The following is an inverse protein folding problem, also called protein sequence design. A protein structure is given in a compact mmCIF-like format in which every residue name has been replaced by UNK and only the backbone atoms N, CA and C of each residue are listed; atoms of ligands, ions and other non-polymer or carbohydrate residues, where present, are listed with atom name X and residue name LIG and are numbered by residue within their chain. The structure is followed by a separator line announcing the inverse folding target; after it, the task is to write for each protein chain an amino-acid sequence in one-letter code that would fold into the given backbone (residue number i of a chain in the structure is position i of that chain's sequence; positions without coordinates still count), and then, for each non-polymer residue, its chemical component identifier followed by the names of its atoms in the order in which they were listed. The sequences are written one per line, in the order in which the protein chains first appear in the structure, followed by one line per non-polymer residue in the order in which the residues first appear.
data_IF_283988594030
#
_entry.id   IF_283988594030
#
_cell.length_a   1.000
_cell.length_b   1.000
_cell.length_c   1.000
_cell.angle_alpha   90.00
_cell.angle_beta   90.00
_cell.angle_gamma   90.00
#
_symmetry.space_group_name_H-M   'P 1'
#
loop_
_entity.id
_entity.type
_entity.pdbx_description
1 polymer ?
#
# COMPACT_ATOMS: atom_id res chain seq x y z
N UNK A 1 19.45 0.22 16.73
CA UNK A 1 18.44 0.56 15.44
C UNK A 1 18.84 2.66 14.59
N UNK A 2 18.90 1.85 13.25
CA UNK A 2 19.72 3.43 12.25
C UNK A 2 18.26 4.05 12.34
N UNK A 3 17.96 5.48 12.46
CA UNK A 3 16.62 6.12 12.16
C UNK A 3 16.27 5.37 10.83
N UNK A 4 14.97 5.87 10.90
CA UNK A 4 14.36 5.39 9.70
C UNK A 4 13.82 6.99 9.21
N UNK A 5 13.83 7.42 8.15
CA UNK A 5 13.57 8.51 7.38
C UNK A 5 12.95 8.52 6.69
N UNK A 6 11.02 9.68 7.04
CA UNK A 6 10.43 9.97 6.01
C UNK A 6 10.06 11.04 5.25
N UNK A 7 10.74 11.54 4.42
CA UNK A 7 10.79 12.95 4.00
C UNK A 7 9.05 13.29 3.65
N UNK A 8 8.53 14.39 4.23
CA UNK A 8 7.20 15.21 4.29
C UNK A 8 7.60 15.80 2.32
N UNK A 9 8.23 15.83 1.56
CA UNK A 9 8.55 16.06 0.29
C UNK A 9 9.98 15.81 -0.38
N UNK A 10 9.94 14.78 -1.74
CA UNK A 10 11.03 14.28 -2.25
C UNK A 10 11.09 15.25 -3.50
N UNK A 11 9.76 16.08 -4.06
CA UNK A 11 10.57 17.11 -5.18
C UNK A 11 9.68 18.23 -5.05
N UNK A 12 9.91 19.55 -5.91
CA UNK A 12 8.96 20.76 -5.40
C UNK A 12 8.08 20.87 -7.13
N UNK A 13 7.81 19.56 -7.46
CA UNK A 13 6.29 19.08 -8.76
C UNK A 13 5.44 19.05 -7.85
N UNK A 14 3.90 19.51 -8.07
CA UNK A 14 3.12 19.01 -7.73
C UNK A 14 1.82 18.24 -8.61
N UNK A 15 1.06 18.14 -7.86
CA UNK A 15 -0.24 17.46 -9.03
C UNK A 15 -1.48 18.12 -8.07
N UNK A 16 -1.69 18.52 -7.00
CA UNK A 16 -2.55 19.06 -6.14
C UNK A 16 -2.21 20.53 -6.27
N UNK A 17 -3.82 21.38 -6.63
CA UNK A 17 -3.27 22.90 -5.99
C UNK A 17 -4.06 23.18 -4.51
N UNK A 18 -3.17 24.11 -3.77
CA UNK A 18 -3.52 24.04 -2.48
C UNK A 18 -4.93 24.08 -2.22
N UNK A 19 -5.76 24.22 -2.64
CA UNK A 19 -7.39 24.34 -2.50
C UNK A 19 -7.61 22.74 -2.44
N UNK A 20 -7.33 22.22 -3.30
CA UNK A 20 -7.49 20.45 -3.02
C UNK A 20 -6.92 20.03 -2.13
N UNK A 21 -5.35 20.99 -1.86
CA UNK A 21 -4.75 20.11 -0.63
C UNK A 21 -5.37 20.22 0.42
N UNK A 22 -6.06 21.27 0.49
CA UNK A 22 -6.73 21.49 1.81
C UNK A 22 -7.60 20.76 2.32
N UNK A 23 -8.65 20.50 1.01
CA UNK A 23 -9.74 19.18 1.09
C UNK A 23 -9.41 17.75 1.82
N UNK A 24 -8.23 17.73 1.85
CA UNK A 24 -7.84 16.48 1.71
C UNK A 24 -7.51 16.40 3.59
N UNK A 25 -7.79 17.39 4.03
CA UNK A 25 -7.67 17.80 5.88
C UNK A 25 -8.80 17.12 6.23
N UNK A 26 -10.04 17.45 5.45
CA UNK A 26 -11.77 17.13 5.91
C UNK A 26 -12.03 16.00 5.88
N UNK A 27 -11.24 15.51 4.70
CA UNK A 27 -11.77 13.97 3.96
C UNK A 27 -10.43 12.86 5.22
N UNK A 28 -9.40 13.65 5.24
CA UNK A 28 -8.64 12.67 6.51
C UNK A 28 -8.93 12.75 7.77
N UNK A 29 -10.11 13.87 8.30
CA UNK A 29 -10.93 13.99 9.37
C UNK A 29 -11.82 12.79 9.42
N UNK A 30 -12.94 12.73 8.01
CA UNK A 30 -13.65 11.72 7.86
C UNK A 30 -13.18 10.49 7.85
N UNK A 31 -12.12 9.89 7.48
CA UNK A 31 -11.40 8.93 7.14
C UNK A 31 -11.18 8.17 8.70
N UNK A 32 -10.86 8.87 9.40
CA UNK A 32 -10.44 8.81 11.00
C UNK A 32 -11.69 8.38 11.88
N UNK A 33 -12.39 9.58 11.61
CA UNK A 33 -13.94 9.73 12.47
C UNK A 33 -14.66 8.16 11.78
N UNK A 34 -14.63 7.80 10.49
CA UNK A 34 -15.35 6.35 10.02
C UNK A 34 -14.86 5.41 10.43
N UNK A 35 -13.31 5.26 10.33
CA UNK A 35 -12.71 3.84 9.79
C UNK A 35 -11.31 4.06 10.71
N UNK A 36 -10.74 5.10 11.50
CA UNK A 36 -9.66 5.49 12.44
C UNK A 36 -9.01 4.61 13.60
N UNK A 37 -10.26 3.84 13.69
CA UNK A 37 -9.79 2.47 15.00
C UNK A 37 -9.12 1.53 13.66
N UNK A 38 -10.05 1.03 12.80
CA UNK A 38 -9.20 -0.01 12.07
C UNK A 38 -8.16 1.15 11.31
N UNK A 39 -7.51 1.62 11.19
CA UNK A 39 -6.58 2.23 10.13
C UNK A 39 -5.66 2.16 11.05
N UNK A 40 -5.52 2.57 12.48
CA UNK A 40 -4.64 2.63 14.18
C UNK A 40 -3.96 1.10 13.66
N UNK A 41 -5.06 0.28 13.79
CA UNK A 41 -5.09 -1.08 14.01
C UNK A 41 -4.43 -1.94 13.10
N UNK A 42 -4.50 -1.84 11.88
CA UNK A 42 -3.60 -1.95 10.79
C UNK A 42 -1.93 -1.34 10.78
N UNK A 43 -1.80 -0.18 10.81
CA UNK A 43 -0.63 0.90 10.55
C UNK A 43 0.11 -0.18 12.10
N UNK A 44 -0.42 -0.48 13.03
CA UNK A 44 0.32 -0.77 14.04
C UNK A 44 0.48 -2.44 14.24
N UNK A 45 -0.06 -3.21 13.70
CA UNK A 45 0.04 -4.19 12.82
C UNK A 45 1.52 -4.97 12.17
N UNK A 46 1.43 -3.87 11.04
CA UNK A 46 2.05 -4.08 9.98
C UNK A 46 3.71 -2.72 10.33
N UNK A 47 3.78 -2.09 11.56
CA UNK A 47 4.53 -1.53 11.52
C UNK A 47 4.74 -0.35 10.90
N UNK A 48 4.20 0.28 9.87
CA UNK A 48 4.08 1.78 9.15
C UNK A 48 3.60 2.88 9.38
N UNK A 49 4.19 4.06 9.05
CA UNK A 49 3.68 5.22 9.84
C UNK A 49 2.15 5.40 8.98
N UNK A 50 1.06 5.99 10.34
CA UNK A 50 -0.11 6.47 10.10
C UNK A 50 -0.52 7.33 8.76
N UNK A 51 0.35 8.29 9.08
CA UNK A 51 0.60 9.37 8.01
C UNK A 51 0.42 9.14 6.35
N UNK A 52 1.77 7.85 5.87
CA UNK A 52 2.00 7.47 5.04
C UNK A 52 0.29 6.41 4.23
N UNK A 53 -0.13 5.69 5.39
CA UNK A 53 -1.07 5.01 5.39
C UNK A 53 -2.43 5.66 5.16
N UNK A 54 -2.60 6.63 5.97
CA UNK A 54 -3.52 7.88 5.26
C UNK A 54 -3.50 8.41 3.85
N UNK A 55 -2.21 9.12 3.42
CA UNK A 55 -1.68 9.44 2.25
C UNK A 55 -2.44 8.57 1.18
N UNK A 56 -1.86 6.97 0.93
CA UNK A 56 -2.20 5.93 0.50
C UNK A 56 -3.87 5.70 0.10
N UNK A 57 -4.59 5.53 0.95
CA UNK A 57 -6.05 5.12 1.25
C UNK A 57 -7.03 6.72 0.50
N UNK A 58 -5.95 7.92 0.80
CA UNK A 58 -6.68 9.62 0.17
C UNK A 58 -6.41 9.08 -1.25
N UNK A 59 -5.17 8.93 -1.75
CA UNK A 59 -4.75 8.87 -3.24
C UNK A 59 -5.79 7.92 -3.82
N UNK A 60 -6.03 6.77 -3.45
CA UNK A 60 -6.88 5.61 -4.29
C UNK A 60 -8.37 5.86 -4.10
N UNK A 61 -8.77 6.27 -3.04
CA UNK A 61 -10.07 6.52 -2.65
C UNK A 61 -10.53 7.25 -1.61
N UNK A 62 -10.47 8.59 -2.03
CA UNK A 62 -10.61 9.92 -1.59
C UNK A 62 -12.38 9.96 -1.14
N UNK A 63 -13.15 9.10 -2.09
CA UNK A 63 -14.30 9.16 -1.66
C UNK A 63 -14.97 8.10 -0.23
N UNK A 64 -14.35 7.60 0.33
CA UNK A 64 -14.16 6.73 1.28
C UNK A 64 -15.21 5.34 1.16
N UNK A 65 -15.23 4.78 0.39
CA UNK A 65 -16.40 3.99 -0.83
C UNK A 65 -15.80 2.82 -0.14
N UNK A 66 -16.05 2.04 0.89
CA UNK A 66 -15.80 0.68 0.89
C UNK A 66 -16.00 -0.50 -0.34
N UNK A 67 -17.12 -0.11 -1.03
CA UNK A 67 -17.62 -1.12 -1.62
C UNK A 67 -17.04 -0.58 -3.12
N UNK A 68 -16.16 0.98 -3.49
CA UNK A 68 -15.90 0.86 -4.82
C UNK A 68 -14.82 -0.06 -5.25
N UNK A 69 -15.12 -0.42 -6.42
CA UNK A 69 -14.39 -1.35 -7.50
C UNK A 69 -13.73 -0.30 -9.45
N UNK A 70 -13.06 -0.02 -8.84
CA UNK A 70 -12.67 1.02 -10.12
C UNK A 70 -12.42 -0.39 -11.22
N UNK A 71 -12.14 0.21 -12.12
CA UNK A 71 -12.29 -0.97 -13.74
C UNK A 71 -11.38 -1.59 -14.04
N UNK A 72 -10.85 -1.53 -13.44
CA UNK A 72 -9.11 -2.80 -13.65
C UNK A 72 -9.44 -3.99 -12.33
N UNK A 73 -10.32 -3.80 -11.79
CA UNK A 73 -10.74 -4.63 -10.19
C UNK A 73 -10.11 -4.45 -8.89
N UNK A 74 -9.71 -3.53 -8.94
CA UNK A 74 -8.98 -3.12 -7.37
C UNK A 74 -10.22 -2.47 -6.44
N UNK A 75 -10.07 -2.90 -5.28
CA UNK A 75 -11.50 -2.83 -4.64
C UNK A 75 -11.25 -2.43 -3.15
N UNK A 76 -11.99 -1.32 -2.49
CA UNK A 76 -12.11 -0.90 -1.03
C UNK A 76 -11.28 0.18 -1.29
N UNK A 77 -10.99 0.46 0.39
CA UNK A 77 -10.50 1.97 0.48
C UNK A 77 -8.57 2.12 0.46
N UNK A 78 -7.85 0.52 0.02
CA UNK A 78 -6.63 0.80 -0.25
C UNK A 78 -6.68 0.23 -1.56
N UNK A 79 -7.76 0.23 -2.25
CA UNK A 79 -7.57 -0.65 -4.03
C UNK A 79 -6.42 -1.31 -3.90
N UNK A 80 -6.88 -2.47 -3.57
CA UNK A 80 -6.00 -3.81 -4.19
C UNK A 80 -6.97 -4.82 -4.77
N UNK A 81 -6.54 -5.28 -5.66
CA UNK A 81 -6.88 -6.50 -6.37
C UNK A 81 -7.00 -7.77 -5.20
N UNK A 82 -8.00 -9.02 -5.99
CA UNK A 82 -7.98 -10.19 -5.07
C UNK A 82 -6.48 -10.68 -5.49
N UNK A 83 -5.69 -10.68 -6.66
CA UNK A 83 -4.33 -11.42 -7.08
C UNK A 83 -3.33 -10.82 -5.84
N UNK A 84 -3.21 -9.70 -5.76
CA UNK A 84 -2.46 -9.07 -4.53
C UNK A 84 -2.21 -9.17 -3.64
N UNK A 85 -3.83 -9.36 -2.97
CA UNK A 85 -3.90 -9.24 -1.82
C UNK A 85 -3.47 -10.62 -1.16
N UNK A 86 -4.05 -11.92 -2.06
CA UNK A 86 -3.02 -13.26 -1.81
C UNK A 86 -2.20 -13.36 -1.59
N UNK A 87 -0.99 -12.72 -2.54
CA UNK A 87 0.07 -12.80 -2.78
C UNK A 87 1.32 -11.97 -1.80
N UNK A 88 0.04 -10.88 -1.14
CA UNK A 88 0.47 -10.14 0.27
C UNK A 88 0.70 -11.07 0.99
N UNK A 89 -0.14 -12.15 1.49
CA UNK A 89 -0.36 -12.40 2.55
C UNK A 89 0.74 -13.67 2.46
N UNK A 90 0.80 -14.14 1.31
CA UNK A 90 1.53 -15.52 1.10
C UNK A 90 3.01 -15.41 1.71
N UNK A 91 3.62 -13.87 0.63
CA UNK A 91 4.78 -12.87 1.02
C UNK A 91 5.56 -12.76 2.34
N UNK A 92 4.36 -11.96 3.49
CA UNK A 92 4.15 -11.87 5.05
C UNK A 92 4.53 -13.65 5.56
N UNK A 93 3.78 -14.24 4.92
CA UNK A 93 3.92 -15.77 6.19
C UNK A 93 5.51 -16.30 5.75
N UNK A 94 5.57 -15.97 4.33
CA UNK A 94 6.97 -16.60 3.75
C UNK A 94 8.24 -15.96 5.05
N UNK A 95 8.14 -14.29 4.60
CA UNK A 95 9.02 -13.64 5.59
C UNK A 95 9.01 -14.03 6.99
N UNK A 96 8.26 -14.66 7.31
CA UNK A 96 7.96 -15.31 8.58
C UNK A 96 7.49 -14.03 9.56
N UNK A 97 6.80 -12.95 9.19
CA UNK A 97 6.05 -11.24 9.59
C UNK A 97 4.86 -11.55 9.80
N UNK A 98 4.37 -12.63 9.44
CA UNK A 98 2.97 -12.61 10.21
C UNK A 98 2.99 -12.85 11.62
N UNK A 99 1.84 -11.99 12.48
CA UNK A 99 1.98 -11.90 14.11
C UNK A 99 0.47 -12.80 13.98
N UNK A 100 0.20 -13.51 15.35
CA UNK A 100 -1.24 -14.07 15.68
C UNK A 100 -2.05 -12.97 15.53
N UNK A 101 -1.85 -11.65 15.95
CA UNK A 101 -2.95 -10.59 15.52
C UNK A 101 -3.20 -10.41 14.31
N UNK A 102 -2.34 -10.59 13.50
CA UNK A 102 -2.90 -10.71 11.53
C UNK A 102 -3.65 -11.86 11.36
N UNK A 103 -3.23 -12.79 11.91
CA UNK A 103 -3.31 -14.13 11.30
C UNK A 103 -5.17 -14.34 12.00
N UNK A 104 -5.22 -13.54 13.59
CA UNK A 104 -6.28 -13.41 13.72
C UNK A 104 -7.42 -12.61 12.79
N UNK A 105 -7.43 -11.27 12.14
CA UNK A 105 -8.06 -10.72 11.72
C UNK A 105 -7.98 -11.11 10.17
N UNK A 106 -6.92 -11.70 9.84
CA UNK A 106 -7.31 -12.48 7.89
C UNK A 106 -8.10 -13.94 8.41
N UNK A 107 -8.01 -14.58 9.39
CA UNK A 107 -8.49 -15.60 9.21
C UNK A 107 -10.36 -15.63 10.01
N UNK A 108 -10.59 -14.02 10.32
CA UNK A 108 -11.73 -13.63 10.96
C UNK A 108 -12.61 -13.69 9.46
N UNK A 109 -11.80 -12.83 8.12
CA UNK A 109 -12.20 -12.97 7.02
C UNK A 109 -12.22 -14.28 6.17
N UNK A 110 -10.63 -14.75 6.25
CA UNK A 110 -10.62 -16.18 5.14
C UNK A 110 -11.60 -17.24 5.59
N UNK A 111 -11.53 -17.40 6.71
CA UNK A 111 -11.58 -18.36 7.73
C UNK A 111 -10.90 -19.97 7.41
N UNK A 112 -11.28 -21.02 7.24
CA UNK A 112 -10.08 -22.08 6.66
C UNK A 112 -9.53 -21.72 5.48
N UNK A 113 -10.34 -21.15 4.39
CA UNK A 113 -8.71 -20.45 3.33
C UNK A 113 -8.00 -20.20 3.29
N UNK A 114 -8.18 -19.53 4.74
CA UNK A 114 -6.32 -19.10 4.87
C UNK A 114 -5.38 -19.86 4.95
N UNK A 115 -5.63 -21.30 5.36
CA UNK A 115 -4.84 -22.24 5.29
C UNK A 115 -4.41 -22.87 3.93
N UNK A 116 -4.68 -22.77 3.16
CA UNK A 116 -4.54 -22.72 1.84
C UNK A 116 -3.50 -21.73 1.46
N UNK A 117 -3.22 -20.43 1.79
CA UNK A 117 -1.93 -19.40 1.58
C UNK A 117 -1.10 -20.02 2.76
N UNK A 118 -1.56 -20.84 3.61
CA UNK A 118 -0.34 -21.24 4.59
C UNK A 118 0.35 -22.43 4.06
N UNK A 119 0.11 -23.41 3.49
CA UNK A 119 0.52 -24.62 2.97
C UNK A 119 1.23 -24.30 2.06
N UNK A 120 1.25 -22.71 1.53
CA UNK A 120 2.05 -23.07 -0.22
C UNK A 120 3.45 -22.75 0.36
N UNK A 121 4.17 -23.97 0.55
CA UNK A 121 6.17 -24.47 0.28
C UNK A 121 5.54 -24.13 -1.51
N UNK A 122 4.74 -23.73 -2.08
CA UNK A 122 4.80 -23.31 -3.39
C UNK A 122 5.39 -22.09 -3.70
N UNK A 123 6.05 -21.85 -4.59
CA UNK A 123 7.55 -21.47 -5.00
C UNK A 123 7.35 -20.78 -6.22
N UNK A 124 6.59 -19.34 -5.95
CA UNK A 124 5.96 -18.59 -7.04
C UNK A 124 7.04 -18.56 -8.00
N UNK A 125 8.17 -18.57 -7.87
CA UNK A 125 9.33 -18.64 -9.22
C UNK A 125 9.30 -20.10 -9.91
N UNK A 126 8.95 -21.05 -9.16
CA UNK A 126 8.70 -22.13 -9.90
C UNK A 126 7.56 -22.65 -10.27
N UNK A 127 6.53 -21.69 -10.08
CA UNK A 127 5.38 -21.87 -11.37
C UNK A 127 5.74 -20.60 -12.64
N UNK A 128 6.55 -21.24 -13.34
CA UNK A 128 6.61 -20.76 -14.11
C UNK A 128 6.31 -20.37 -15.81
N UNK A 129 6.07 -18.83 -15.40
CA UNK A 129 5.18 -17.90 -15.93
C UNK A 129 3.87 -18.74 -16.47
N UNK A 130 3.26 -18.98 -15.14
CA UNK A 130 1.75 -19.67 -15.23
C UNK A 130 1.22 -19.44 -13.89
N UNK A 131 0.14 -18.74 -13.75
CA UNK A 131 -0.25 -17.92 -12.72
C UNK A 131 -0.19 -19.39 -12.04
N UNK A 132 -0.30 -19.80 -10.48
CA UNK A 132 -0.83 -20.80 -9.84
C UNK A 132 -2.79 -20.75 -10.12
N UNK A 133 -3.03 -21.31 -11.09
CA UNK A 133 -4.52 -21.27 -11.07
C UNK A 133 -4.92 -22.63 -10.47
N UNK A 134 -5.62 -21.86 -9.04
CA UNK A 134 -6.84 -22.39 -8.16
C UNK A 134 -8.16 -22.31 -9.08
N UNK A 135 -8.14 -21.96 -10.46
CA UNK A 135 -9.53 -21.16 -10.84
C UNK A 135 -9.73 -20.27 -10.62
N UNK A 136 -9.26 -19.61 -9.22
CA UNK A 136 -9.85 -18.63 -8.50
C UNK A 136 -8.75 -18.25 -7.55
N UNK A 137 -8.87 -16.73 -7.17
CA UNK A 137 -7.94 -16.42 -6.36
C UNK A 137 -8.49 -16.45 -4.74
N UNK A 138 -7.80 -16.81 -3.90
CA UNK A 138 -8.49 -17.74 -2.55
C UNK A 138 -8.97 -16.42 -2.05
N UNK A 139 -8.61 -15.08 -2.10
CA UNK A 139 -9.66 -13.57 -1.82
C UNK A 139 -10.00 -13.20 -2.69
N UNK A 140 -11.17 -13.05 -2.75
CA UNK A 140 -12.15 -12.33 -3.74
C UNK A 140 -12.76 -11.16 -3.37
N UNK A 141 -13.61 -10.59 -3.90
CA UNK A 141 -14.33 -8.69 -4.19
C UNK A 141 -15.00 -8.77 -2.89
N UNK A 142 -15.35 -9.75 -2.54
CA UNK A 142 -16.68 -9.74 -1.44
C UNK A 142 -15.55 -9.68 0.02
N UNK A 143 -14.37 -10.63 -0.09
CA UNK A 143 -13.52 -10.43 1.24
C UNK A 143 -12.72 -8.83 1.24
N UNK A 144 -12.69 -7.88 -0.07
CA UNK A 144 -11.93 -6.81 -0.02
C UNK A 144 -12.62 -5.72 0.07
N UNK A 145 -14.11 -6.34 0.11
CA UNK A 145 -15.05 -5.06 0.82
C UNK A 145 -15.10 -4.97 2.29
N UNK A 146 -14.98 -5.93 2.75
CA UNK A 146 -14.64 -5.43 4.33
C UNK A 146 -12.93 -4.80 4.65
N UNK A 147 -14.01 -3.57 5.68
CA UNK A 147 -13.15 -2.68 5.37
C UNK A 147 -11.67 -3.14 6.18
N UNK A 148 -11.63 -3.48 7.80
CA UNK A 148 -11.07 -4.15 8.20
C UNK A 148 -9.69 -4.84 7.32
N UNK A 149 -10.35 -6.13 6.91
CA UNK A 149 -9.35 -7.02 5.84
C UNK A 149 -9.28 -6.36 4.67
N UNK A 150 -9.86 -5.45 3.85
CA UNK A 150 -8.60 -4.61 3.38
C UNK A 150 -7.90 -3.48 3.39
N UNK A 151 -8.01 -2.65 4.38
CA UNK A 151 -7.34 -2.11 5.33
C UNK A 151 -5.52 -2.40 5.79
N UNK A 152 -5.86 -3.48 6.26
CA UNK A 152 -4.67 -4.58 6.76
C UNK A 152 -4.20 -5.13 5.65
N UNK A 153 -4.63 -5.72 4.85
CA UNK A 153 -3.74 -6.30 3.34
C UNK A 153 -2.99 -5.16 2.70
N UNK A 154 -3.89 -3.62 2.55
CA UNK A 154 -3.33 -2.88 1.98
C UNK A 154 -1.70 -2.20 2.87
N UNK A 155 -2.08 -2.35 4.57
CA UNK A 155 -0.97 -1.59 5.21
C UNK A 155 0.20 -2.81 4.99
N UNK A 156 0.02 -4.08 5.14
CA UNK A 156 0.89 -4.88 4.77
C UNK A 156 1.43 -4.78 3.34
N UNK A 157 0.70 -4.45 1.88
CA UNK A 157 1.52 -4.60 1.20
C UNK A 157 2.67 -2.88 1.29
N UNK A 158 1.92 -1.74 1.56
CA UNK A 158 2.51 -0.45 2.02
C UNK A 158 3.78 -1.33 2.84
N UNK A 159 3.55 -1.87 4.30
CA UNK A 159 5.33 -2.50 4.50
C UNK A 159 6.02 -2.94 3.50
N UNK A 160 5.36 -3.96 2.97
CA UNK A 160 6.21 -4.88 2.18
C UNK A 160 7.26 -4.00 1.20
N UNK A 161 6.07 -2.94 0.25
CA UNK A 161 7.26 -2.33 -0.27
C UNK A 161 8.16 -0.88 0.15
N UNK A 162 7.45 -0.44 1.48
CA UNK A 162 8.48 0.11 2.22
C UNK A 162 10.05 -0.25 2.79
N UNK A 163 10.08 -2.16 2.94
CA UNK A 163 11.02 -2.60 2.88
C UNK A 163 12.44 -3.07 1.70
N UNK A 164 11.40 -2.83 0.85
CA UNK A 164 12.03 -2.67 -0.92
C UNK A 164 12.50 -1.39 -1.13
N UNK A 165 12.35 -0.80 -0.92
CA UNK A 165 12.76 0.84 -1.09
C UNK A 165 13.18 1.61 -0.22
N UNK A 166 14.42 0.68 0.99
CA UNK A 166 15.24 1.63 1.85
C UNK A 166 16.19 1.85 1.28
N UNK A 167 16.86 2.72 1.44
CA UNK A 167 18.37 3.62 1.06
C UNK A 167 18.99 3.37 2.33
N UNK A 168 20.04 2.97 2.38
CA UNK A 168 20.88 3.97 3.56
C UNK A 168 21.63 5.15 2.97
N UNK A 169 21.80 6.34 4.00
CA UNK A 169 22.14 7.55 3.77
C UNK A 169 23.17 7.65 4.80
N UNK A 170 24.36 8.65 5.14
CA UNK A 170 25.07 9.66 6.05
C UNK A 170 24.11 9.60 7.10
N UNK A 171 22.34 9.55 7.13
CA UNK A 171 21.94 10.43 8.01
C UNK A 171 20.67 9.51 8.63
N UNK A 172 20.84 7.88 8.35
CA UNK A 172 20.17 6.94 8.27
C UNK A 172 19.48 6.53 7.46
N UNK A 173 18.70 5.39 7.62
CA UNK A 173 17.79 4.86 7.07
C UNK A 173 16.45 5.35 6.02
N UNK A 174 16.84 5.97 4.32
CA UNK A 174 15.80 6.70 4.19
C UNK A 174 15.25 5.75 3.52
N UNK A 175 13.60 6.08 3.56
CA UNK A 175 12.43 5.28 2.97
C UNK A 175 12.42 6.10 2.12
N UNK A 176 12.34 5.42 0.59
CA UNK A 176 12.48 6.09 -0.78
C UNK A 176 10.54 6.23 -1.45
N UNK A 177 9.94 6.89 -0.43
CA UNK A 177 8.71 6.91 -0.83
C UNK A 177 8.26 7.48 -1.92
N UNK A 178 8.77 7.74 -2.74
CA UNK A 178 8.31 8.13 -4.20
C UNK A 178 9.14 6.96 -5.20
N UNK A 179 9.75 6.07 -4.70
CA UNK A 179 9.43 4.83 -5.41
C UNK A 179 8.69 3.73 -4.60
N UNK A 180 8.13 3.75 -3.43
CA UNK A 180 7.06 2.84 -2.58
C UNK A 180 6.07 3.33 -3.63
N UNK A 181 5.55 4.62 -3.65
CA UNK A 181 4.25 4.88 -3.83
C UNK A 181 3.98 4.49 -5.89
N UNK A 182 5.28 4.51 -6.70
CA UNK A 182 4.96 3.90 -6.91
C UNK A 182 4.82 2.43 -7.46
N UNK A 183 5.46 1.72 -6.68
CA UNK A 183 5.03 0.04 -6.92
C UNK A 183 3.90 -0.44 -6.50
N UNK A 184 3.63 0.96 -5.46
CA UNK A 184 1.71 0.74 -4.95
C UNK A 184 0.77 0.80 -6.34
N UNK A 185 1.23 1.77 -6.78
CA UNK A 185 -0.06 2.45 -8.37
C UNK A 185 0.47 0.64 -9.18
N UNK A 186 2.13 0.12 -9.07
CA UNK A 186 2.32 -0.56 -10.65
C UNK A 186 2.57 -2.07 -10.14
N UNK A 187 2.41 -2.32 -8.77
CA UNK A 187 2.56 -3.34 -8.46
C UNK A 187 3.83 -4.06 -8.10
N UNK A 188 3.99 -5.13 -7.08
CA UNK A 188 5.25 -5.43 -6.12
C UNK A 188 6.46 -5.45 -7.23
N UNK A 189 5.98 -6.26 -8.59
CA UNK A 189 7.34 -6.65 -9.07
C UNK A 189 7.73 -5.39 -10.11
N UNK A 190 7.49 -4.27 -10.22
CA UNK A 190 7.18 -3.46 -11.18
C UNK A 190 9.01 -2.65 -10.64
N UNK A 191 9.74 -2.62 -12.40
CA UNK A 191 11.29 -2.11 -12.09
C UNK A 191 11.23 -0.58 -11.53
N UNK A 192 11.07 0.19 -10.67
CA UNK A 192 11.57 1.14 -10.52
C UNK A 192 13.17 1.77 -11.05
N UNK A 193 13.10 2.78 -12.03
CA UNK A 193 14.57 3.37 -11.91
C UNK A 193 15.01 3.82 -10.81
N UNK A 194 16.52 3.24 -11.04
CA UNK A 194 17.22 4.08 -9.41
C UNK A 194 17.55 5.17 -9.79
N UNK A 195 16.76 6.11 -9.85
CA UNK A 195 16.91 7.63 -10.19
C UNK A 195 16.70 8.43 -8.68
N UNK A 196 17.05 9.59 -8.78
CA UNK A 196 16.73 10.91 -8.19
C UNK A 196 15.39 10.87 -8.16
N UNK A 197 14.18 11.89 -7.41
CA UNK A 197 13.04 11.94 -7.58
C UNK A 197 12.63 12.66 -8.95
N UNK A 198 13.33 13.97 -9.63
CA UNK A 198 12.94 14.42 -10.06
C UNK A 198 12.98 13.73 -11.89
N UNK A 199 14.23 13.34 -12.20
CA UNK A 199 14.53 12.53 -12.86
C UNK A 199 14.04 11.28 -13.19
N UNK A 200 13.49 10.23 -12.11
CA UNK A 200 12.32 9.46 -11.97
C UNK A 200 11.21 10.37 -12.73
N UNK A 201 10.86 11.16 -11.84
CA UNK A 201 9.69 11.60 -12.94
C UNK A 201 9.51 11.80 -14.38
N UNK A 202 10.82 12.20 -14.34
CA UNK A 202 11.18 12.31 -16.00
C UNK A 202 10.69 11.12 -17.00
N UNK A 203 11.51 9.89 -16.04
CA UNK A 203 11.13 8.72 -16.99
C UNK A 203 10.06 8.00 -16.35
N UNK A 204 8.97 8.12 -15.92
CA UNK A 204 8.32 7.54 -15.28
C UNK A 204 7.01 7.97 -16.52
N UNK A 205 6.06 6.59 -17.02
CA UNK A 205 4.44 7.27 -17.03
C UNK A 205 3.57 8.01 -16.73
N UNK A 206 2.65 8.65 -17.27
CA UNK A 206 2.09 9.86 -16.70
C UNK A 206 1.23 9.25 -15.16
N UNK A 207 0.72 7.81 -15.68
CA UNK A 207 0.10 7.23 -13.93
C UNK A 207 1.20 7.62 -12.72
N UNK A 208 2.24 6.37 -13.08
CA UNK A 208 3.01 6.82 -11.54
C UNK A 208 4.06 8.03 -11.30
N UNK A 209 4.10 8.60 -12.59
CA UNK A 209 4.74 9.97 -12.06
C UNK A 209 3.79 10.90 -11.26
N UNK A 210 2.74 10.84 -11.72
CA UNK A 210 1.67 11.63 -10.67
C UNK A 210 1.34 10.99 -9.53
N UNK A 211 1.38 9.61 -9.24
CA UNK A 211 1.40 9.48 -8.09
C UNK A 211 3.10 9.85 -6.66
N UNK A 212 3.73 9.94 -7.40
CA UNK A 212 4.76 10.49 -6.79
C UNK A 212 4.39 11.96 -6.52
N UNK A 213 3.90 12.63 -7.39
CA UNK A 213 3.27 14.34 -7.13
C UNK A 213 2.79 14.02 -5.95
N UNK A 214 1.57 13.32 -6.18
CA UNK A 214 0.50 13.47 -4.98
C UNK A 214 0.63 12.78 -3.36
N UNK A 215 1.91 11.73 -3.57
CA UNK A 215 2.13 11.53 -2.25
C UNK A 215 3.36 12.35 -1.79
N UNK A 216 4.20 12.86 -2.82
CA UNK A 216 5.77 13.33 -1.89
C UNK A 216 5.83 14.40 -2.71
N UNK A 217 5.28 15.01 -3.12
CA UNK A 217 5.71 16.33 -4.01
C UNK A 217 4.76 17.67 -3.17
N UNK A 218 5.34 18.68 -3.96
CA UNK A 218 4.35 20.69 -3.37
C UNK A 218 3.04 19.74 -3.24
N UNK A 219 2.72 20.18 -1.86
CA UNK A 219 1.09 19.93 -1.92
C UNK A 219 0.70 18.53 -2.09
N UNK A 220 1.48 17.78 -1.68
CA UNK A 220 1.42 16.36 -1.35
C UNK A 220 0.72 15.90 -0.61
N UNK A 221 0.47 14.65 -0.11
CA UNK A 221 -0.38 13.86 0.70
C UNK A 221 0.42 14.00 2.16
N UNK A 222 2.06 13.69 2.18
CA UNK A 222 2.08 13.91 3.39
C UNK A 222 2.73 15.03 3.79
N UNK A 223 2.89 16.41 3.12
CA UNK A 223 3.12 17.77 3.53
C UNK A 223 1.86 17.96 4.08
N UNK A 224 0.89 17.65 3.43
CA UNK A 224 -0.39 18.29 3.76
C UNK A 224 -1.31 17.38 4.88
N UNK A 225 -0.64 16.21 5.43
CA UNK A 225 -1.49 15.78 6.51
C UNK A 225 -0.36 15.46 7.84
N UNK A 226 0.88 16.03 7.84
CA UNK A 226 1.98 16.24 9.18
C UNK A 226 2.17 17.71 9.27
#
# INVERSE_FOLDING_TARGET
MAEVIIKRRYTNYFFYDPKEAEAFKNIRTELMSRYGALVKQAVTLTNIPLTVFQGIILIENAKLDPNFINPFGFVGLGQINTDTASDVIIREKKKKRLSNDEVTVLRKQLGNRIDVLFAADVDPKKAGNQPIDLGYSIVNNTDLKNVEFNLLVSAMYASQLIDEEIERTSDGELVRLDRVIVRYNQGYYYKVPKAMTDTLIAQLPREPRNYIKKMAGANGMMETLS
#
